data_IF_493286458811
#
_entry.id   IF_493286458811
#
_cell.length_a   1.000
_cell.length_b   1.000
_cell.length_c   1.000
_cell.angle_alpha   90.00
_cell.angle_beta   90.00
_cell.angle_gamma   90.00
#
_symmetry.space_group_name_H-M   'P 1'
#
loop_
_entity.id
_entity.type
_entity.pdbx_description
1 polymer ?
2 polymer ?
3 non-polymer ?
4 water ?
#
loop_
_entity_poly.entity_id
_entity_poly.type
_entity_poly.pdbx_seq_one_letter_code
_entity_poly.pdbx_strand_id
2 'polydeoxyribonucleotide' '(DT)(DT)' ?
#
# COMPACT_ATOMS: atom_id res chain seq x y z
N UNK A 7 4.00 -21.36 4.99
CA UNK A 7 4.98 -20.41 4.47
C UNK A 7 4.39 -19.50 3.39
N UNK A 8 3.11 -19.70 3.07
CA UNK A 8 2.35 -18.74 2.27
C UNK A 8 1.36 -17.96 3.13
N UNK A 9 1.57 -17.95 4.44
CA UNK A 9 0.71 -17.16 5.32
C UNK A 9 0.95 -15.66 5.13
N UNK A 10 -0.03 -14.87 5.56
CA UNK A 10 0.05 -13.41 5.51
C UNK A 10 0.03 -12.85 6.93
N UNK A 11 0.82 -11.79 7.14
CA UNK A 11 0.93 -11.11 8.42
C UNK A 11 0.17 -9.79 8.32
N UNK A 12 -1.06 -9.79 8.78
CA UNK A 12 -1.89 -8.59 8.76
C UNK A 12 -1.55 -7.75 9.98
N UNK A 13 -1.35 -6.46 9.74
CA UNK A 13 -1.05 -5.54 10.83
C UNK A 13 -1.83 -4.25 10.58
N UNK A 14 -2.37 -3.67 11.65
CA UNK A 14 -2.87 -2.30 11.57
C UNK A 14 -2.37 -1.51 12.77
N UNK A 15 -2.06 -0.24 12.50
CA UNK A 15 -1.46 0.68 13.46
C UNK A 15 -2.35 1.89 13.70
N UNK A 16 -2.27 2.42 14.91
CA UNK A 16 -2.68 3.78 15.22
C UNK A 16 -1.47 4.55 15.72
N UNK A 17 -1.33 5.79 15.24
CA UNK A 17 -0.20 6.67 15.55
C UNK A 17 -0.71 8.04 15.99
N UNK A 18 0.21 8.85 16.51
CA UNK A 18 -0.12 10.22 16.90
C UNK A 18 -0.17 11.17 15.70
N UNK A 19 0.50 10.82 14.60
CA UNK A 19 0.35 11.54 13.35
C UNK A 19 1.02 10.75 12.25
N UNK A 20 1.11 11.37 11.07
CA UNK A 20 1.79 10.74 9.94
C UNK A 20 3.21 11.24 9.73
N UNK A 21 3.72 12.06 10.66
CA UNK A 21 5.08 12.57 10.59
C UNK A 21 6.03 11.50 11.12
N UNK A 22 6.83 10.91 10.22
CA UNK A 22 7.73 9.83 10.60
C UNK A 22 8.87 10.32 11.50
N UNK A 23 9.15 11.63 11.49
CA UNK A 23 10.25 12.16 12.28
C UNK A 23 9.86 12.46 13.72
N UNK A 24 8.58 12.72 14.00
CA UNK A 24 8.13 13.10 15.33
C UNK A 24 7.12 12.15 15.95
N UNK A 25 6.30 11.46 15.17
CA UNK A 25 5.18 10.71 15.72
C UNK A 25 5.55 9.28 16.08
N UNK A 26 4.78 8.72 17.00
CA UNK A 26 5.02 7.40 17.58
C UNK A 26 3.81 6.49 17.36
N UNK A 27 4.04 5.20 17.56
CA UNK A 27 2.99 4.19 17.47
C UNK A 27 2.29 4.08 18.83
N UNK A 28 0.96 4.20 18.83
CA UNK A 28 0.20 4.12 20.06
C UNK A 28 -0.74 2.92 20.11
N UNK A 29 -1.08 2.31 18.98
CA UNK A 29 -1.84 1.06 19.02
C UNK A 29 -1.42 0.17 17.86
N UNK A 30 -1.49 -1.13 18.08
CA UNK A 30 -1.03 -2.08 17.07
C UNK A 30 -1.73 -3.42 17.25
N UNK A 31 -2.20 -4.01 16.14
CA UNK A 31 -2.78 -5.33 16.18
C UNK A 31 -2.29 -6.14 14.99
N UNK A 32 -2.27 -7.46 15.18
CA UNK A 32 -1.72 -8.39 14.20
C UNK A 32 -2.57 -9.65 14.14
N UNK A 33 -2.86 -10.11 12.92
CA UNK A 33 -3.57 -11.35 12.64
C UNK A 33 -2.78 -12.14 11.60
N UNK A 34 -2.82 -13.47 11.71
CA UNK A 34 -2.19 -14.36 10.74
C UNK A 34 -3.30 -15.05 9.95
N UNK A 35 -3.26 -14.91 8.62
CA UNK A 35 -4.17 -15.67 7.76
C UNK A 35 -3.39 -16.63 6.88
N UNK A 36 -4.07 -17.65 6.37
CA UNK A 36 -3.46 -18.40 5.28
C UNK A 36 -3.60 -17.61 3.97
N UNK A 37 -3.12 -18.19 2.86
CA UNK A 37 -3.15 -17.46 1.60
C UNK A 37 -4.56 -17.28 1.05
N UNK A 38 -5.54 -18.05 1.54
CA UNK A 38 -6.94 -17.82 1.22
C UNK A 38 -7.67 -16.94 2.25
N UNK A 39 -6.93 -16.24 3.12
CA UNK A 39 -7.47 -15.24 4.05
C UNK A 39 -8.28 -15.84 5.19
N UNK A 40 -8.12 -17.12 5.49
CA UNK A 40 -8.69 -17.66 6.72
C UNK A 40 -7.80 -17.26 7.88
N UNK A 41 -8.39 -16.67 8.91
CA UNK A 41 -7.60 -16.28 10.08
C UNK A 41 -7.11 -17.52 10.81
N UNK A 42 -5.80 -17.66 10.93
CA UNK A 42 -5.24 -18.82 11.63
C UNK A 42 -4.88 -18.49 13.05
N UNK A 43 -4.47 -17.26 13.32
CA UNK A 43 -4.11 -16.95 14.70
C UNK A 43 -4.21 -15.46 14.93
N UNK A 44 -4.72 -15.10 16.09
CA UNK A 44 -4.91 -13.71 16.48
C UNK A 44 -3.74 -13.33 17.36
N UNK A 45 -3.05 -12.27 17.00
CA UNK A 45 -1.84 -11.90 17.69
C UNK A 45 -2.13 -10.85 18.73
N UNK A 46 -1.08 -10.24 19.27
CA UNK A 46 -1.28 -9.23 20.31
C UNK A 46 -2.05 -8.04 19.75
N UNK A 47 -2.72 -7.35 20.65
CA UNK A 47 -3.54 -6.19 20.34
C UNK A 47 -3.27 -5.22 21.47
N UNK A 48 -2.40 -4.23 21.21
CA UNK A 48 -1.73 -3.51 22.29
C UNK A 48 -1.82 -2.02 22.11
N UNK A 49 -1.91 -1.32 23.24
CA UNK A 49 -1.89 0.13 23.31
C UNK A 49 -0.58 0.54 23.97
N UNK A 50 0.18 1.39 23.28
CA UNK A 50 1.57 1.68 23.65
C UNK A 50 1.68 3.10 24.19
N UNK A 51 2.28 3.23 25.37
CA UNK A 51 2.70 4.53 25.89
C UNK A 51 3.50 5.36 24.88
N UNK A 62 -5.37 18.67 14.64
CA UNK A 62 -6.49 18.62 15.55
C UNK A 62 -7.41 17.44 15.23
N UNK A 63 -7.24 16.91 14.01
CA UNK A 63 -7.95 15.70 13.60
C UNK A 63 -7.66 14.54 14.54
N UNK A 64 -6.38 14.27 14.80
CA UNK A 64 -6.00 13.13 15.61
C UNK A 64 -6.51 13.26 17.04
N UNK A 65 -6.41 14.45 17.61
CA UNK A 65 -6.83 14.65 18.99
C UNK A 65 -8.32 14.32 19.15
N UNK A 66 -9.15 14.81 18.23
CA UNK A 66 -10.58 14.51 18.28
C UNK A 66 -10.85 13.02 18.05
N UNK A 67 -10.26 12.47 16.98
CA UNK A 67 -10.61 11.10 16.57
C UNK A 67 -10.03 10.05 17.50
N UNK A 68 -8.99 10.37 18.27
CA UNK A 68 -8.47 9.45 19.27
C UNK A 68 -9.04 9.73 20.65
N UNK A 69 -9.57 10.94 20.92
CA UNK A 69 -10.36 11.17 22.11
C UNK A 69 -11.62 10.35 22.03
N UNK A 70 -12.39 10.58 20.97
CA UNK A 70 -13.39 9.61 20.56
C UNK A 70 -12.69 8.29 20.29
N UNK A 71 -13.35 7.18 20.64
CA UNK A 71 -12.83 5.81 20.64
C UNK A 71 -11.96 5.53 21.86
N UNK A 72 -11.73 6.50 22.73
CA UNK A 72 -11.06 6.26 23.99
C UNK A 72 -9.60 5.90 23.91
N UNK A 73 -8.97 6.07 22.76
CA UNK A 73 -7.64 5.54 22.60
C UNK A 73 -6.60 6.42 23.29
N UNK A 74 -6.74 7.74 23.25
CA UNK A 74 -5.79 8.57 23.99
C UNK A 74 -5.97 8.42 25.49
N UNK A 75 -7.20 8.15 25.95
CA UNK A 75 -7.40 7.71 27.33
C UNK A 75 -6.57 6.47 27.63
N UNK A 76 -6.76 5.40 26.83
CA UNK A 76 -6.02 4.17 27.03
C UNK A 76 -4.52 4.36 26.93
N UNK A 77 -4.08 5.29 26.06
CA UNK A 77 -2.66 5.55 25.88
C UNK A 77 -2.11 6.28 27.10
N UNK A 78 -2.94 7.07 27.79
CA UNK A 78 -2.49 7.62 29.06
C UNK A 78 -2.48 6.56 30.16
N UNK A 79 -3.36 5.56 30.06
CA UNK A 79 -3.41 4.51 31.09
C UNK A 79 -2.50 3.32 30.81
N UNK A 80 -1.94 3.18 29.62
CA UNK A 80 -1.19 1.96 29.27
C UNK A 80 0.05 1.75 30.12
N UNK A 81 0.50 0.49 30.18
CA UNK A 81 1.75 0.15 30.84
C UNK A 81 2.72 -0.51 29.88
N UNK A 82 2.43 -0.50 28.59
CA UNK A 82 3.20 -1.21 27.57
C UNK A 82 4.11 -0.23 26.86
N UNK A 83 5.41 -0.49 26.89
CA UNK A 83 6.37 0.31 26.14
C UNK A 83 6.50 -0.21 24.70
N UNK A 84 7.17 0.60 23.87
CA UNK A 84 7.43 0.21 22.49
C UNK A 84 8.28 -1.06 22.42
N UNK A 85 9.28 -1.17 23.30
CA UNK A 85 10.11 -2.36 23.34
C UNK A 85 9.29 -3.60 23.69
N UNK A 86 8.46 -3.50 24.73
CA UNK A 86 7.64 -4.65 25.14
C UNK A 86 6.68 -5.06 24.02
N UNK A 87 6.06 -4.08 23.38
CA UNK A 87 5.15 -4.36 22.27
C UNK A 87 5.89 -5.08 21.15
N UNK A 88 7.07 -4.59 20.79
CA UNK A 88 7.83 -5.23 19.72
C UNK A 88 8.25 -6.63 20.13
N UNK A 89 8.56 -6.83 21.41
CA UNK A 89 8.87 -8.17 21.87
C UNK A 89 7.69 -9.11 21.66
N UNK A 90 6.49 -8.69 22.08
CA UNK A 90 5.33 -9.57 21.96
C UNK A 90 5.01 -9.87 20.50
N UNK A 91 5.12 -8.86 19.64
CA UNK A 91 4.79 -9.08 18.24
C UNK A 91 5.84 -9.94 17.56
N UNK A 92 7.11 -9.72 17.88
CA UNK A 92 8.19 -10.52 17.29
C UNK A 92 8.06 -11.97 17.70
N UNK A 93 7.82 -12.20 18.99
CA UNK A 93 7.55 -13.55 19.48
C UNK A 93 6.39 -14.20 18.74
N UNK A 94 5.26 -13.48 18.62
CA UNK A 94 4.11 -14.04 17.92
C UNK A 94 4.45 -14.45 16.49
N UNK A 95 5.01 -13.53 15.70
CA UNK A 95 5.26 -13.88 14.29
C UNK A 95 6.34 -14.95 14.17
N UNK A 96 7.27 -15.03 15.13
CA UNK A 96 8.26 -16.10 15.10
C UNK A 96 7.62 -17.46 15.34
N UNK A 97 6.57 -17.51 16.14
CA UNK A 97 5.86 -18.78 16.30
C UNK A 97 4.93 -19.08 15.14
N UNK A 98 4.51 -18.05 14.39
CA UNK A 98 3.46 -18.26 13.40
C UNK A 98 3.96 -18.30 11.96
N UNK A 99 5.18 -17.86 11.69
CA UNK A 99 5.61 -17.72 10.30
C UNK A 99 7.09 -18.05 10.19
N UNK A 100 7.52 -18.56 9.04
CA UNK A 100 8.96 -18.82 8.85
C UNK A 100 9.70 -17.54 8.50
N UNK A 101 10.98 -17.44 8.90
CA UNK A 101 11.72 -16.18 8.74
C UNK A 101 11.84 -15.73 7.29
N UNK A 102 11.48 -14.47 7.05
CA UNK A 102 11.77 -13.80 5.80
C UNK A 102 10.78 -14.01 4.68
N UNK A 103 9.79 -14.90 4.85
CA UNK A 103 8.99 -15.33 3.71
C UNK A 103 7.58 -14.74 3.64
N UNK A 104 7.06 -14.15 4.72
CA UNK A 104 5.67 -13.77 4.54
C UNK A 104 5.51 -12.24 4.47
N UNK A 105 4.54 -11.77 3.70
CA UNK A 105 4.34 -10.32 3.56
C UNK A 105 3.46 -9.71 4.64
N UNK A 106 3.73 -8.44 4.92
CA UNK A 106 2.79 -7.59 5.63
C UNK A 106 1.54 -7.35 4.78
N UNK A 107 0.38 -7.32 5.42
CA UNK A 107 -0.87 -7.10 4.71
C UNK A 107 -1.75 -6.15 5.51
N UNK A 108 -2.57 -5.40 4.79
CA UNK A 108 -3.47 -4.45 5.42
C UNK A 108 -3.89 -3.38 4.44
N UNK A 109 -4.71 -2.44 4.95
CA UNK A 109 -5.24 -1.36 4.12
C UNK A 109 -4.24 -0.22 3.99
N UNK A 110 -3.73 0.28 5.11
CA UNK A 110 -2.72 1.35 5.10
C UNK A 110 -1.34 0.75 5.30
N UNK A 111 -1.02 -0.27 4.51
CA UNK A 111 0.10 -1.09 4.94
C UNK A 111 1.44 -0.45 4.61
N UNK A 112 1.54 0.34 3.52
CA UNK A 112 2.82 0.99 3.26
C UNK A 112 3.13 2.08 4.29
N UNK A 113 2.12 2.79 4.77
CA UNK A 113 2.34 3.74 5.86
C UNK A 113 2.76 3.02 7.14
N UNK A 114 2.02 1.96 7.50
CA UNK A 114 2.36 1.17 8.68
C UNK A 114 3.77 0.61 8.56
N UNK A 115 4.14 0.15 7.37
CA UNK A 115 5.49 -0.38 7.17
C UNK A 115 6.53 0.71 7.34
N UNK A 116 6.22 1.93 6.89
CA UNK A 116 7.11 3.05 7.16
C UNK A 116 7.38 3.17 8.65
N UNK A 117 6.31 3.13 9.46
CA UNK A 117 6.51 3.30 10.90
C UNK A 117 7.17 2.10 11.56
N UNK A 118 6.95 0.89 11.02
CA UNK A 118 7.52 -0.31 11.61
C UNK A 118 9.00 -0.47 11.25
N UNK A 119 9.37 -0.14 10.02
CA UNK A 119 10.78 -0.15 9.64
C UNK A 119 11.60 0.72 10.58
N UNK A 120 11.06 1.87 10.97
CA UNK A 120 11.81 2.73 11.87
C UNK A 120 11.74 2.23 13.31
N UNK A 121 10.54 1.91 13.80
CA UNK A 121 10.38 1.68 15.22
C UNK A 121 10.30 0.21 15.63
N UNK A 122 10.07 -0.72 14.71
CA UNK A 122 10.04 -2.16 15.04
C UNK A 122 10.88 -2.94 14.05
N UNK A 123 12.18 -2.65 13.99
CA UNK A 123 13.01 -3.18 12.88
C UNK A 123 13.22 -4.68 12.93
N UNK A 124 13.33 -5.29 14.11
CA UNK A 124 13.46 -6.75 14.18
C UNK A 124 12.19 -7.44 13.69
N UNK A 125 11.02 -6.95 14.10
CA UNK A 125 9.74 -7.49 13.61
C UNK A 125 9.71 -7.48 12.09
N UNK A 126 10.04 -6.32 11.49
CA UNK A 126 10.02 -6.24 10.03
C UNK A 126 11.07 -7.14 9.41
N UNK A 127 12.23 -7.25 10.05
CA UNK A 127 13.26 -8.14 9.53
C UNK A 127 12.80 -9.60 9.51
N UNK A 128 11.82 -9.96 10.35
CA UNK A 128 11.27 -11.32 10.21
C UNK A 128 10.40 -11.47 8.96
N UNK A 129 9.92 -10.37 8.37
CA UNK A 129 8.98 -10.43 7.27
C UNK A 129 9.66 -10.27 5.91
N UNK A 130 9.00 -10.84 4.90
CA UNK A 130 9.32 -10.56 3.52
C UNK A 130 9.27 -9.05 3.25
N UNK A 131 9.87 -8.64 2.13
CA UNK A 131 9.84 -7.23 1.74
C UNK A 131 8.57 -6.87 0.98
N UNK A 132 7.88 -7.83 0.38
CA UNK A 132 6.67 -7.55 -0.38
C UNK A 132 5.50 -7.30 0.56
N UNK A 133 4.56 -6.48 0.08
CA UNK A 133 3.37 -6.14 0.84
C UNK A 133 2.13 -6.56 0.06
N UNK A 134 1.06 -6.80 0.80
CA UNK A 134 -0.26 -7.00 0.23
C UNK A 134 -1.10 -5.81 0.66
N UNK A 135 -1.28 -4.86 -0.23
CA UNK A 135 -1.93 -3.58 0.03
C UNK A 135 -3.36 -3.68 -0.45
N UNK A 136 -4.30 -3.81 0.49
CA UNK A 136 -5.71 -3.93 0.14
C UNK A 136 -6.18 -2.66 -0.57
N UNK A 137 -5.56 -1.51 -0.27
CA UNK A 137 -5.99 -0.25 -0.86
C UNK A 137 -5.67 -0.19 -2.35
N UNK A 138 -4.61 -0.87 -2.80
CA UNK A 138 -4.40 -1.04 -4.24
C UNK A 138 -5.60 -1.72 -4.90
N UNK A 139 -6.08 -2.80 -4.29
CA UNK A 139 -7.22 -3.52 -4.85
C UNK A 139 -8.46 -2.62 -4.80
N UNK A 140 -8.60 -1.86 -3.72
CA UNK A 140 -9.73 -0.92 -3.62
C UNK A 140 -9.70 0.12 -4.75
N UNK A 141 -8.53 0.70 -5.02
CA UNK A 141 -8.40 1.66 -6.12
C UNK A 141 -8.73 1.01 -7.46
N UNK A 142 -8.26 -0.22 -7.66
CA UNK A 142 -8.57 -0.92 -8.91
C UNK A 142 -10.05 -1.23 -9.03
N UNK A 143 -10.68 -1.70 -7.94
CA UNK A 143 -12.11 -1.99 -7.95
C UNK A 143 -12.93 -0.73 -8.21
N UNK A 144 -12.53 0.38 -7.57
CA UNK A 144 -13.16 1.68 -7.83
C UNK A 144 -13.13 2.01 -9.30
N UNK A 145 -12.02 1.71 -9.98
CA UNK A 145 -11.95 2.09 -11.39
C UNK A 145 -12.67 1.09 -12.30
N UNK A 146 -12.42 -0.20 -12.09
CA UNK A 146 -12.86 -1.20 -13.04
C UNK A 146 -14.18 -1.84 -12.68
N UNK A 147 -14.60 -1.79 -11.41
CA UNK A 147 -15.84 -2.43 -10.97
C UNK A 147 -16.60 -1.49 -10.04
N UNK A 148 -16.98 -0.30 -10.54
CA UNK A 148 -17.63 0.70 -9.67
C UNK A 148 -18.94 0.21 -9.03
N UNK A 149 -19.73 -0.58 -9.77
CA UNK A 149 -20.94 -1.15 -9.18
C UNK A 149 -20.60 -1.99 -7.95
N UNK A 150 -19.73 -2.98 -8.13
CA UNK A 150 -19.32 -3.82 -7.01
C UNK A 150 -18.65 -3.00 -5.92
N UNK A 151 -17.87 -1.98 -6.31
CA UNK A 151 -17.19 -1.14 -5.33
C UNK A 151 -18.19 -0.46 -4.40
N UNK A 152 -19.34 -0.04 -4.94
CA UNK A 152 -20.32 0.64 -4.11
C UNK A 152 -20.85 -0.26 -2.99
N UNK A 153 -20.95 -1.57 -3.25
CA UNK A 153 -21.45 -2.49 -2.25
C UNK A 153 -20.36 -3.06 -1.36
N UNK A 154 -19.11 -2.64 -1.55
CA UNK A 154 -17.98 -3.19 -0.81
C UNK A 154 -17.94 -2.66 0.63
N UNK A 155 -17.30 -3.40 1.55
CA UNK A 155 -16.94 -2.89 2.88
C UNK A 155 -15.96 -1.70 2.76
N UNK A 160 -14.86 2.94 14.01
CA UNK A 160 -13.96 2.83 15.15
C UNK A 160 -12.48 2.77 14.71
N UNK A 161 -11.75 3.83 14.99
CA UNK A 161 -10.33 3.94 14.63
C UNK A 161 -9.45 3.17 15.63
N UNK A 162 -9.71 1.87 15.74
CA UNK A 162 -8.90 0.99 16.58
C UNK A 162 -8.30 -0.14 15.75
N UNK A 163 -7.07 -0.50 16.09
CA UNK A 163 -6.27 -1.38 15.24
C UNK A 163 -6.98 -2.70 14.95
N UNK A 164 -7.50 -3.38 15.98
CA UNK A 164 -8.03 -4.72 15.77
C UNK A 164 -9.28 -4.71 14.87
N UNK A 165 -10.20 -3.77 15.14
CA UNK A 165 -11.41 -3.64 14.33
C UNK A 165 -11.08 -3.30 12.88
N UNK A 166 -10.09 -2.43 12.67
CA UNK A 166 -9.74 -2.05 11.30
C UNK A 166 -9.06 -3.19 10.54
N UNK A 167 -8.16 -3.93 11.19
CA UNK A 167 -7.52 -5.01 10.45
C UNK A 167 -8.53 -6.12 10.12
N UNK A 168 -9.51 -6.34 11.01
CA UNK A 168 -10.58 -7.28 10.70
C UNK A 168 -11.41 -6.83 9.50
N UNK A 169 -11.76 -5.54 9.45
CA UNK A 169 -12.43 -5.00 8.27
C UNK A 169 -11.59 -5.17 7.02
N UNK A 170 -10.28 -4.95 7.14
CA UNK A 170 -9.42 -5.01 5.97
C UNK A 170 -9.42 -6.41 5.35
N UNK A 171 -9.37 -7.43 6.20
CA UNK A 171 -9.47 -8.80 5.69
C UNK A 171 -10.82 -8.99 5.01
N UNK A 172 -11.90 -8.53 5.65
CA UNK A 172 -13.22 -8.70 5.03
C UNK A 172 -13.32 -7.98 3.69
N UNK A 173 -12.64 -6.83 3.56
CA UNK A 173 -12.71 -6.07 2.31
C UNK A 173 -11.94 -6.77 1.20
N UNK A 174 -10.75 -7.29 1.50
CA UNK A 174 -10.05 -8.07 0.49
C UNK A 174 -10.87 -9.29 0.08
N UNK A 175 -11.50 -9.95 1.06
CA UNK A 175 -12.34 -11.10 0.74
C UNK A 175 -13.50 -10.72 -0.18
N UNK A 176 -14.13 -9.57 0.09
CA UNK A 176 -15.21 -9.13 -0.80
C UNK A 176 -14.70 -8.90 -2.21
N UNK A 177 -13.53 -8.26 -2.35
CA UNK A 177 -12.97 -8.10 -3.69
C UNK A 177 -12.74 -9.46 -4.35
N UNK A 178 -12.16 -10.41 -3.62
CA UNK A 178 -11.91 -11.72 -4.21
C UNK A 178 -13.21 -12.36 -4.67
N UNK A 179 -14.26 -12.28 -3.84
CA UNK A 179 -15.53 -12.92 -4.21
C UNK A 179 -16.21 -12.20 -5.36
N UNK A 180 -15.98 -10.91 -5.54
CA UNK A 180 -16.84 -10.18 -6.45
C UNK A 180 -16.17 -9.63 -7.70
N UNK A 181 -14.84 -9.42 -7.70
CA UNK A 181 -14.23 -8.83 -8.91
C UNK A 181 -13.10 -9.67 -9.48
N UNK A 182 -12.70 -10.74 -8.81
CA UNK A 182 -11.70 -11.65 -9.36
C UNK A 182 -12.40 -12.79 -10.08
N UNK A 183 -11.76 -13.35 -11.10
CA UNK A 183 -12.47 -14.29 -11.96
C UNK A 183 -12.70 -15.61 -11.23
N UNK A 184 -13.81 -16.25 -11.55
CA UNK A 184 -14.23 -17.47 -10.87
C UNK A 184 -13.67 -18.69 -11.58
N UNK A 185 -13.26 -19.68 -10.79
CA UNK A 185 -12.71 -20.92 -11.34
C UNK A 185 -13.80 -21.97 -11.54
N UNK B 1 -19.67 10.97 -15.11
CA UNK B 1 -19.66 12.37 -14.69
C UNK B 1 -18.36 13.07 -15.09
N UNK B 2 -18.49 14.34 -15.44
CA UNK B 2 -17.36 15.11 -15.97
C UNK B 2 -16.24 15.18 -14.95
N UNK B 3 -15.03 14.92 -15.41
CA UNK B 3 -13.86 14.98 -14.55
C UNK B 3 -13.56 13.68 -13.82
N UNK B 4 -14.54 12.78 -13.70
CA UNK B 4 -14.30 11.54 -12.97
C UNK B 4 -13.20 10.73 -13.64
N UNK B 5 -13.21 10.69 -14.97
CA UNK B 5 -12.21 9.94 -15.71
C UNK B 5 -10.81 10.47 -15.45
N UNK B 6 -10.68 11.80 -15.35
CA UNK B 6 -9.39 12.40 -15.05
C UNK B 6 -8.97 12.13 -13.61
N UNK B 7 -9.93 12.19 -12.68
CA UNK B 7 -9.65 11.89 -11.28
C UNK B 7 -9.19 10.44 -11.08
N UNK B 8 -9.46 9.54 -12.04
CA UNK B 8 -9.08 8.14 -11.96
C UNK B 8 -7.84 7.82 -12.77
N UNK B 9 -7.11 8.84 -13.23
CA UNK B 9 -5.83 8.58 -13.88
C UNK B 9 -4.84 8.01 -12.87
N UNK B 10 -3.72 7.50 -13.39
CA UNK B 10 -2.64 7.00 -12.56
C UNK B 10 -1.32 7.64 -12.99
N UNK B 11 -0.45 7.87 -12.01
CA UNK B 11 0.87 8.48 -12.24
C UNK B 11 1.91 7.38 -12.06
N UNK B 12 2.40 6.82 -13.16
CA UNK B 12 3.36 5.73 -13.10
C UNK B 12 4.75 6.31 -13.00
N UNK B 13 5.50 5.90 -11.98
CA UNK B 13 6.87 6.39 -11.88
C UNK B 13 7.82 5.23 -11.69
N UNK B 14 9.07 5.46 -12.05
CA UNK B 14 10.11 4.51 -11.69
C UNK B 14 11.43 5.21 -11.46
N UNK B 15 12.17 4.71 -10.47
CA UNK B 15 13.50 5.18 -10.09
C UNK B 15 14.48 4.03 -10.15
N UNK B 16 15.68 4.29 -10.65
CA UNK B 16 16.72 3.27 -10.74
C UNK B 16 18.06 3.84 -10.28
N UNK B 28 20.96 8.69 -10.24
CA UNK B 28 19.62 8.12 -10.17
C UNK B 28 18.81 8.51 -11.39
N UNK B 29 18.12 7.53 -11.98
CA UNK B 29 17.31 7.73 -13.17
C UNK B 29 15.84 7.67 -12.78
N UNK B 30 15.05 8.63 -13.25
CA UNK B 30 13.64 8.69 -12.89
C UNK B 30 12.80 8.97 -14.13
N UNK B 31 11.72 8.23 -14.29
CA UNK B 31 10.78 8.49 -15.36
C UNK B 31 9.37 8.49 -14.81
N UNK B 32 8.45 9.06 -15.61
CA UNK B 32 7.05 9.19 -15.24
C UNK B 32 6.18 9.20 -16.49
N UNK B 33 5.11 8.40 -16.46
CA UNK B 33 4.06 8.40 -17.48
C UNK B 33 2.72 8.57 -16.81
N UNK B 34 1.73 8.99 -17.59
CA UNK B 34 0.34 9.04 -17.12
C UNK B 34 -0.47 7.99 -17.87
N UNK B 35 -1.36 7.28 -17.17
CA UNK B 35 -2.38 6.47 -17.86
C UNK B 35 -3.77 6.88 -17.39
N UNK B 36 -4.76 6.60 -18.23
CA UNK B 36 -6.14 6.63 -17.75
C UNK B 36 -6.37 5.43 -16.85
N UNK B 37 -7.61 5.30 -16.36
CA UNK B 37 -7.97 4.19 -15.48
C UNK B 37 -7.90 2.85 -16.18
N UNK B 38 -7.99 2.81 -17.51
CA UNK B 38 -7.90 1.56 -18.27
C UNK B 38 -6.47 1.28 -18.75
N UNK B 39 -5.47 1.96 -18.18
CA UNK B 39 -4.06 1.71 -18.43
C UNK B 39 -3.62 2.12 -19.83
N UNK B 40 -4.38 2.96 -20.53
CA UNK B 40 -3.87 3.53 -21.77
C UNK B 40 -2.94 4.68 -21.47
N UNK B 41 -1.76 4.69 -22.09
CA UNK B 41 -0.81 5.77 -21.86
C UNK B 41 -1.31 7.05 -22.50
N UNK B 42 -1.45 8.11 -21.69
CA UNK B 42 -1.94 9.38 -22.21
C UNK B 42 -0.84 10.39 -22.46
N UNK B 43 0.26 10.34 -21.71
CA UNK B 43 1.30 11.35 -21.85
C UNK B 43 2.58 10.80 -21.24
N UNK B 44 3.72 11.12 -21.85
CA UNK B 44 5.02 10.80 -21.28
C UNK B 44 5.58 12.03 -20.61
N UNK B 45 6.15 11.84 -19.43
CA UNK B 45 6.70 12.93 -18.68
C UNK B 45 8.20 12.93 -18.77
N UNK B 46 8.85 13.73 -17.91
CA UNK B 46 10.32 13.78 -17.94
C UNK B 46 10.93 12.42 -17.70
N UNK B 47 12.14 12.25 -18.24
CA UNK B 47 12.97 11.06 -18.10
C UNK B 47 14.36 11.62 -17.81
N UNK B 48 14.75 11.62 -16.53
CA UNK B 48 15.82 12.48 -16.05
C UNK B 48 16.85 11.69 -15.26
N UNK B 49 18.06 12.25 -15.17
CA UNK B 49 19.15 11.69 -14.36
C UNK B 49 19.49 12.69 -13.26
N UNK B 50 19.52 12.21 -12.02
CA UNK B 50 19.61 13.06 -10.84
C UNK B 50 20.80 12.61 -9.98
N UNK B 51 21.47 13.58 -9.37
CA UNK B 51 22.59 13.31 -8.46
C UNK B 51 22.23 12.32 -7.36
N UNK B 82 21.04 16.82 -13.43
CA UNK B 82 20.41 18.05 -12.92
C UNK B 82 20.07 17.89 -11.44
N UNK B 83 19.81 19.01 -10.76
CA UNK B 83 19.62 18.93 -9.32
C UNK B 83 18.26 18.31 -8.99
N UNK B 84 18.18 17.81 -7.76
CA UNK B 84 16.93 17.27 -7.24
C UNK B 84 15.79 18.29 -7.34
N UNK B 85 16.08 19.56 -7.05
CA UNK B 85 15.03 20.58 -7.05
C UNK B 85 14.52 20.87 -8.46
N UNK B 86 15.43 21.00 -9.43
CA UNK B 86 15.00 21.23 -10.81
C UNK B 86 14.21 20.04 -11.34
N UNK B 87 14.67 18.82 -11.04
CA UNK B 87 13.95 17.62 -11.46
C UNK B 87 12.55 17.60 -10.88
N UNK B 88 12.45 17.82 -9.56
CA UNK B 88 11.14 17.86 -8.92
C UNK B 88 10.24 18.85 -9.61
N UNK B 89 10.76 20.04 -9.93
CA UNK B 89 9.93 21.04 -10.59
C UNK B 89 9.41 20.51 -11.91
N UNK B 90 10.26 19.83 -12.69
CA UNK B 90 9.80 19.33 -13.98
C UNK B 90 8.71 18.28 -13.82
N UNK B 91 8.88 17.35 -12.89
CA UNK B 91 7.86 16.34 -12.68
C UNK B 91 6.57 16.95 -12.13
N UNK B 92 6.72 17.95 -11.24
CA UNK B 92 5.55 18.57 -10.65
C UNK B 92 4.75 19.33 -11.70
N UNK B 93 5.42 20.11 -12.55
CA UNK B 93 4.72 20.80 -13.62
C UNK B 93 4.01 19.82 -14.53
N UNK B 94 4.68 18.72 -14.88
CA UNK B 94 4.05 17.71 -15.73
C UNK B 94 2.79 17.18 -15.08
N UNK B 95 2.88 16.70 -13.83
CA UNK B 95 1.66 16.12 -13.23
C UNK B 95 0.58 17.19 -13.01
N UNK B 96 0.97 18.45 -12.81
CA UNK B 96 -0.03 19.51 -12.69
C UNK B 96 -0.82 19.68 -13.98
N UNK B 97 -0.19 19.39 -15.11
CA UNK B 97 -0.94 19.47 -16.35
C UNK B 97 -1.84 18.27 -16.58
N UNK B 98 -1.61 17.17 -15.87
CA UNK B 98 -2.19 15.88 -16.20
C UNK B 98 -3.19 15.32 -15.18
N UNK B 99 -3.08 15.67 -13.90
CA UNK B 99 -3.96 15.12 -12.88
C UNK B 99 -4.42 16.23 -11.95
N UNK B 100 -5.65 16.17 -11.45
CA UNK B 100 -6.12 17.21 -10.53
C UNK B 100 -5.48 17.07 -9.16
N UNK B 101 -5.35 18.16 -8.42
CA UNK B 101 -4.56 18.16 -7.18
C UNK B 101 -5.05 17.14 -6.16
N UNK B 102 -4.13 16.28 -5.70
CA UNK B 102 -4.41 15.36 -4.62
C UNK B 102 -5.23 14.14 -4.97
N UNK B 103 -5.66 13.98 -6.22
CA UNK B 103 -6.61 12.91 -6.53
C UNK B 103 -5.99 11.67 -7.15
N UNK B 104 -4.80 11.77 -7.78
CA UNK B 104 -4.41 10.54 -8.47
C UNK B 104 -3.24 9.83 -7.80
N UNK B 105 -3.22 8.49 -7.83
CA UNK B 105 -2.18 7.74 -7.13
C UNK B 105 -0.93 7.47 -7.94
N UNK B 106 0.18 7.36 -7.22
CA UNK B 106 1.39 6.74 -7.77
C UNK B 106 1.14 5.28 -8.12
N UNK B 107 1.71 4.84 -9.24
CA UNK B 107 1.57 3.46 -9.70
C UNK B 107 2.91 2.89 -10.17
N UNK B 108 3.11 1.60 -9.85
CA UNK B 108 4.23 0.83 -10.38
C UNK B 108 4.44 -0.45 -9.58
N UNK B 109 5.52 -1.16 -9.93
CA UNK B 109 5.85 -2.37 -9.17
C UNK B 109 6.58 -2.04 -7.86
N UNK B 110 7.67 -1.29 -7.93
CA UNK B 110 8.43 -0.94 -6.73
C UNK B 110 7.90 0.36 -6.10
N UNK B 111 6.58 0.44 -5.91
CA UNK B 111 6.00 1.76 -5.79
C UNK B 111 6.01 2.24 -4.35
N UNK B 112 5.77 1.38 -3.35
CA UNK B 112 5.87 1.89 -1.98
C UNK B 112 7.30 2.30 -1.64
N UNK B 113 8.30 1.63 -2.21
CA UNK B 113 9.69 2.05 -2.00
C UNK B 113 9.99 3.38 -2.69
N UNK B 114 9.54 3.54 -3.94
CA UNK B 114 9.75 4.80 -4.64
C UNK B 114 9.02 5.94 -3.94
N UNK B 115 7.81 5.66 -3.44
CA UNK B 115 7.07 6.66 -2.68
C UNK B 115 7.81 7.03 -1.40
N UNK B 116 8.41 6.04 -0.73
CA UNK B 116 9.23 6.35 0.43
C UNK B 116 10.33 7.33 0.06
N UNK B 117 10.99 7.09 -1.07
CA UNK B 117 12.04 8.00 -1.51
C UNK B 117 11.49 9.40 -1.83
N UNK B 118 10.39 9.47 -2.59
CA UNK B 118 9.91 10.75 -3.11
C UNK B 118 9.24 11.59 -2.03
N UNK B 119 8.60 10.95 -1.05
CA UNK B 119 8.00 11.67 0.07
C UNK B 119 9.05 12.54 0.76
N UNK B 120 10.31 12.14 0.71
CA UNK B 120 11.38 12.84 1.39
C UNK B 120 12.15 13.77 0.46
N UNK B 121 12.43 13.33 -0.76
CA UNK B 121 13.28 14.16 -1.61
C UNK B 121 12.51 14.93 -2.68
N UNK B 122 11.27 14.56 -2.98
CA UNK B 122 10.41 15.37 -3.84
C UNK B 122 9.05 15.57 -3.16
N UNK B 123 9.03 16.22 -1.99
CA UNK B 123 7.75 16.32 -1.26
C UNK B 123 6.71 17.15 -1.99
N UNK B 124 7.10 18.24 -2.64
CA UNK B 124 6.11 19.04 -3.36
C UNK B 124 5.49 18.25 -4.51
N UNK B 125 6.26 17.40 -5.19
CA UNK B 125 5.69 16.52 -6.21
C UNK B 125 4.66 15.57 -5.60
N UNK B 126 5.01 14.91 -4.49
CA UNK B 126 4.11 13.94 -3.87
C UNK B 126 2.86 14.59 -3.29
N UNK B 127 2.98 15.84 -2.86
CA UNK B 127 1.82 16.56 -2.36
C UNK B 127 0.73 16.68 -3.43
N UNK B 128 1.12 16.73 -4.71
CA UNK B 128 0.15 16.79 -5.79
C UNK B 128 -0.63 15.49 -5.96
N UNK B 129 -0.13 14.38 -5.42
CA UNK B 129 -0.71 13.06 -5.63
C UNK B 129 -1.57 12.63 -4.46
N UNK B 130 -2.44 11.64 -4.73
CA UNK B 130 -3.13 10.98 -3.64
C UNK B 130 -2.11 10.32 -2.71
N UNK B 131 -2.57 9.88 -1.54
CA UNK B 131 -1.68 9.14 -0.64
C UNK B 131 -1.76 7.63 -0.90
N UNK B 132 -2.88 7.13 -1.41
CA UNK B 132 -2.93 5.73 -1.83
C UNK B 132 -2.01 5.49 -3.03
N UNK B 133 -1.67 4.23 -3.25
CA UNK B 133 -0.82 3.83 -4.37
C UNK B 133 -1.51 2.68 -5.07
N UNK B 134 -1.06 2.42 -6.28
CA UNK B 134 -1.46 1.23 -7.02
C UNK B 134 -0.20 0.38 -7.16
N UNK B 135 -0.10 -0.62 -6.32
CA UNK B 135 1.09 -1.43 -6.16
C UNK B 135 0.85 -2.68 -6.99
N UNK B 136 1.44 -2.71 -8.19
CA UNK B 136 1.28 -3.87 -9.07
C UNK B 136 1.83 -5.13 -8.41
N UNK B 137 2.81 -4.99 -7.52
CA UNK B 137 3.34 -6.16 -6.81
C UNK B 137 2.31 -6.77 -5.89
N UNK B 138 1.41 -5.96 -5.32
CA UNK B 138 0.30 -6.54 -4.56
C UNK B 138 -0.51 -7.47 -5.45
N UNK B 139 -0.87 -6.99 -6.65
CA UNK B 139 -1.67 -7.80 -7.56
C UNK B 139 -0.89 -9.03 -7.99
N UNK B 140 0.42 -8.87 -8.17
CA UNK B 140 1.27 -10.00 -8.53
C UNK B 140 1.24 -11.07 -7.44
N UNK B 141 1.30 -10.65 -6.16
CA UNK B 141 1.25 -11.61 -5.06
C UNK B 141 -0.09 -12.31 -5.01
N UNK B 142 -1.18 -11.57 -5.21
CA UNK B 142 -2.49 -12.20 -5.29
C UNK B 142 -2.55 -13.18 -6.45
N UNK B 143 -2.01 -12.81 -7.61
CA UNK B 143 -2.01 -13.72 -8.75
C UNK B 143 -1.27 -15.02 -8.44
N UNK B 144 -0.06 -14.89 -7.88
CA UNK B 144 0.73 -16.06 -7.50
C UNK B 144 -0.05 -16.99 -6.56
N UNK B 145 -0.76 -16.43 -5.59
CA UNK B 145 -1.44 -17.28 -4.60
C UNK B 145 -2.73 -17.87 -5.15
N UNK B 146 -3.55 -17.03 -5.76
CA UNK B 146 -4.89 -17.41 -6.14
C UNK B 146 -4.99 -17.89 -7.59
N UNK B 147 -4.03 -17.54 -8.45
CA UNK B 147 -4.10 -17.93 -9.87
C UNK B 147 -2.75 -18.43 -10.35
N UNK B 148 -2.24 -19.52 -9.74
CA UNK B 148 -0.87 -19.97 -10.06
C UNK B 148 -0.67 -20.31 -11.53
N UNK B 149 -1.65 -20.99 -12.15
CA UNK B 149 -1.59 -21.30 -13.57
C UNK B 149 -1.39 -20.04 -14.40
N UNK B 150 -2.25 -19.04 -14.18
CA UNK B 150 -2.13 -17.77 -14.90
C UNK B 150 -0.82 -17.07 -14.60
N UNK B 151 -0.35 -17.17 -13.34
CA UNK B 151 0.87 -16.48 -12.94
C UNK B 151 2.07 -16.98 -13.73
N UNK B 152 2.09 -18.28 -14.08
CA UNK B 152 3.21 -18.77 -14.88
C UNK B 152 3.33 -18.03 -16.20
N UNK B 153 2.22 -17.56 -16.76
CA UNK B 153 2.25 -16.88 -18.05
C UNK B 153 2.40 -15.36 -17.93
N UNK B 154 2.47 -14.82 -16.72
CA UNK B 154 2.47 -13.37 -16.59
C UNK B 154 3.81 -12.79 -17.05
N UNK B 155 3.82 -11.54 -17.53
CA UNK B 155 5.09 -10.87 -17.81
C UNK B 155 5.89 -10.61 -16.54
N UNK B 156 7.20 -10.74 -16.65
CA UNK B 156 8.15 -10.52 -15.55
C UNK B 156 9.30 -9.62 -16.01
N UNK B 161 16.39 -2.29 -18.39
CA UNK B 161 16.82 -1.83 -17.07
C UNK B 161 16.56 -0.32 -16.84
N UNK B 162 16.22 0.40 -17.91
CA UNK B 162 15.88 1.81 -17.79
C UNK B 162 14.54 2.01 -17.10
N UNK B 163 14.38 3.16 -16.45
CA UNK B 163 13.17 3.41 -15.66
C UNK B 163 11.92 3.36 -16.55
N UNK B 164 12.00 3.98 -17.74
CA UNK B 164 10.90 3.95 -18.68
C UNK B 164 10.51 2.51 -19.07
N UNK B 165 11.51 1.65 -19.31
CA UNK B 165 11.24 0.25 -19.63
C UNK B 165 10.55 -0.46 -18.48
N UNK B 166 11.00 -0.20 -17.25
CA UNK B 166 10.35 -0.80 -16.09
C UNK B 166 8.89 -0.35 -15.99
N UNK B 167 8.60 0.93 -16.25
CA UNK B 167 7.22 1.39 -16.25
C UNK B 167 6.41 0.62 -17.30
N UNK B 168 6.96 0.50 -18.51
CA UNK B 168 6.29 -0.23 -19.58
C UNK B 168 5.94 -1.64 -19.14
N UNK B 169 6.91 -2.34 -18.54
CA UNK B 169 6.64 -3.71 -18.08
C UNK B 169 5.58 -3.72 -16.98
N UNK B 170 5.61 -2.75 -16.07
CA UNK B 170 4.64 -2.75 -14.97
C UNK B 170 3.24 -2.59 -15.51
N UNK B 171 3.07 -1.71 -16.49
CA UNK B 171 1.75 -1.51 -17.09
C UNK B 171 1.30 -2.78 -17.78
N UNK B 172 2.18 -3.37 -18.60
CA UNK B 172 1.79 -4.62 -19.26
C UNK B 172 1.47 -5.70 -18.25
N UNK B 173 2.16 -5.71 -17.11
CA UNK B 173 1.89 -6.72 -16.11
C UNK B 173 0.51 -6.53 -15.50
N UNK B 174 0.21 -5.30 -15.07
CA UNK B 174 -1.12 -5.04 -14.52
C UNK B 174 -2.20 -5.36 -15.55
N UNK B 175 -1.91 -5.07 -16.82
CA UNK B 175 -2.89 -5.37 -17.87
C UNK B 175 -3.11 -6.87 -17.98
N UNK B 176 -2.02 -7.64 -17.99
CA UNK B 176 -2.14 -9.09 -17.98
C UNK B 176 -3.04 -9.55 -16.84
N UNK B 177 -2.80 -9.03 -15.63
CA UNK B 177 -3.65 -9.40 -14.49
C UNK B 177 -5.11 -9.04 -14.76
N UNK B 178 -5.37 -7.85 -15.29
CA UNK B 178 -6.76 -7.49 -15.51
C UNK B 178 -7.41 -8.42 -16.52
N UNK B 179 -6.69 -8.73 -17.59
CA UNK B 179 -7.23 -9.62 -18.63
C UNK B 179 -7.46 -11.03 -18.09
N UNK B 180 -6.66 -11.51 -17.15
CA UNK B 180 -6.66 -12.95 -16.92
C UNK B 180 -7.09 -13.41 -15.54
N UNK B 181 -7.08 -12.55 -14.52
CA UNK B 181 -7.53 -12.97 -13.20
C UNK B 181 -8.63 -12.10 -12.63
N UNK B 182 -9.05 -11.05 -13.32
CA UNK B 182 -10.20 -10.27 -12.89
C UNK B 182 -11.45 -10.68 -13.68
N UNK B 183 -12.59 -10.54 -13.03
CA UNK B 183 -13.89 -10.92 -13.58
C UNK B 183 -14.14 -10.24 -14.93
N UNK B 184 -14.53 -11.03 -15.92
CA UNK B 184 -14.76 -10.52 -17.27
C UNK B 184 -15.90 -9.49 -17.30
X LIG D 1 -6.81 2.56 11.69
X LIG E 1 -6.23 1.40 7.68
#
# INVERSE_FOLDING_TARGET
AAGESMAQRMVWVDLEMTGLDIEKDQIIEMACLITDSDLNILAEGPNLIIKQPDELLDSMSDWCKEHHGKSGLTKAVKESTITLQQAEYEFLSFVRQQTPPGLCPLAGNSVHEDKKFLDKYMPQFMKHLHYRIIDVSTVKELCRRWYPEEYEFAPKKAASHRALDDISESIKELQFYRNNIFKKK
AAGESMAQRMVWVDLEMTGLDIEKDQIIEMACLITDSDLNILAEGPNLIIKQPDELLDSMSDWCKEHHGKSGLTKAVKESTITLQQAEYEFLSFVRQQTPPGLCPLAGNSVHEDKKFLDKYMPQFMKHLHYRIIDVSTVKELCRRWYPEEYEFAPKKAASHRALDDISESIKELQFYRNNIFKKK
MG MG
MG MG
#
